data_IF_676085477084
#
_entry.id   IF_676085477084
#
_cell.length_a   1.000
_cell.length_b   1.000
_cell.length_c   1.000
_cell.angle_alpha   90.00
_cell.angle_beta   90.00
_cell.angle_gamma   90.00
#
_symmetry.space_group_name_H-M   'P 1'
#
loop_
_entity.id
_entity.type
_entity.pdbx_description
1 polymer ?
#
# COMPACT_ATOMS: atom_id res chain seq x y z
N UNK A 1 7.39 2.49 10.15
CA UNK A 1 8.47 1.87 11.52
C UNK A 1 8.25 2.59 12.91
N UNK A 2 7.83 2.08 13.80
CA UNK A 2 7.43 2.54 15.04
C UNK A 2 8.52 3.05 15.31
N UNK A 3 9.90 2.30 15.40
CA UNK A 3 11.01 2.98 15.53
C UNK A 3 11.82 4.57 15.15
N UNK A 4 11.10 4.70 13.54
CA UNK A 4 11.49 5.71 13.41
C UNK A 4 10.34 7.07 13.67
N UNK A 5 9.33 6.53 13.83
CA UNK A 5 8.30 7.58 14.49
C UNK A 5 8.65 7.86 15.93
N UNK A 6 9.22 7.04 17.07
CA UNK A 6 9.56 7.20 18.50
C UNK A 6 10.39 7.90 18.25
N UNK A 7 11.69 7.78 17.42
CA UNK A 7 13.22 8.70 17.32
C UNK A 7 12.42 10.26 16.54
N UNK A 8 11.72 10.41 15.61
CA UNK A 8 11.49 11.65 15.34
C UNK A 8 10.58 12.14 16.75
N UNK A 9 9.52 12.07 17.10
CA UNK A 9 9.19 12.33 18.90
C UNK A 9 10.19 12.86 19.55
N UNK A 10 10.78 11.79 19.90
CA UNK A 10 12.25 12.39 20.68
C UNK A 10 13.04 13.32 20.10
N UNK A 11 13.53 13.38 19.16
CA UNK A 11 13.99 14.80 18.57
C UNK A 11 13.40 15.87 18.23
N UNK A 12 11.88 15.70 18.89
CA UNK A 12 10.99 16.88 19.12
C UNK A 12 10.60 17.87 20.34
N UNK A 13 11.29 16.52 21.05
CA UNK A 13 11.06 17.35 22.57
C UNK A 13 9.93 16.72 23.42
N UNK A 14 9.17 15.52 22.32
CA UNK A 14 8.08 14.50 22.70
C UNK A 14 8.46 13.64 24.09
N UNK A 15 7.85 13.69 25.28
CA UNK A 15 8.25 12.45 26.09
C UNK A 15 7.64 11.42 26.29
N UNK A 16 7.83 10.49 25.39
CA UNK A 16 7.15 9.82 24.87
C UNK A 16 7.12 8.17 26.26
N UNK A 17 8.24 7.87 26.85
CA UNK A 17 8.57 6.78 28.15
C UNK A 17 8.93 5.76 27.42
N UNK A 18 8.90 6.07 26.28
CA UNK A 18 9.65 5.04 25.12
C UNK A 18 11.57 4.97 25.19
N UNK A 19 12.20 3.51 25.84
CA UNK A 19 13.22 3.95 25.12
C UNK A 19 13.48 3.57 23.94
N UNK A 20 13.79 4.60 23.13
CA UNK A 20 13.73 4.90 21.68
C UNK A 20 15.63 3.69 21.35
N UNK A 21 16.44 3.40 21.72
CA UNK A 21 17.20 3.00 21.48
C UNK A 21 17.26 1.88 21.42
N UNK A 22 16.73 1.19 22.54
CA UNK A 22 16.30 -0.33 22.67
C UNK A 22 14.85 -0.21 22.19
N UNK A 23 13.83 0.46 21.16
CA UNK A 23 13.27 0.09 20.55
C UNK A 23 13.65 0.05 19.22
N UNK A 24 14.87 0.46 18.42
CA UNK A 24 15.42 0.14 17.51
C UNK A 24 15.96 -0.92 17.39
N UNK A 25 16.83 -1.54 18.86
CA UNK A 25 17.55 -2.97 18.87
C UNK A 25 16.19 -4.43 18.26
N UNK A 26 15.14 -3.84 18.82
CA UNK A 26 14.10 -4.64 18.71
C UNK A 26 13.78 -4.89 17.67
N UNK A 27 13.09 -3.17 16.99
CA UNK A 27 13.19 -3.69 15.35
C UNK A 27 13.56 -4.19 14.39
N UNK A 28 15.02 -4.62 14.86
CA UNK A 28 16.19 -4.99 14.33
C UNK A 28 16.28 -6.27 14.24
N UNK A 29 16.51 -6.88 15.35
CA UNK A 29 16.99 -8.23 16.03
C UNK A 29 16.00 -8.81 16.52
N UNK A 30 14.42 -8.37 16.21
CA UNK A 30 13.70 -9.18 16.93
C UNK A 30 12.89 -9.68 15.28
N UNK A 31 12.06 -8.24 15.08
CA UNK A 31 10.92 -7.56 14.36
C UNK A 31 11.55 -8.05 12.66
N UNK A 32 12.62 -7.91 12.35
CA UNK A 32 13.07 -7.82 10.83
C UNK A 32 13.54 -9.35 10.39
N UNK A 33 13.64 -10.15 11.37
CA UNK A 33 14.10 -11.72 11.23
C UNK A 33 12.33 -12.51 11.13
N UNK A 34 11.22 -12.06 11.54
CA UNK A 34 10.09 -12.28 11.27
C UNK A 34 9.35 -11.93 10.05
N UNK A 35 10.33 -11.04 9.52
CA UNK A 35 9.32 -10.29 8.17
C UNK A 35 9.44 -11.07 7.05
N UNK A 36 8.48 -11.62 5.92
CA UNK A 36 8.66 -12.55 4.90
C UNK A 36 9.70 -11.36 3.79
N UNK A 37 9.26 -9.90 4.06
CA UNK A 37 9.87 -9.21 3.20
C UNK A 37 9.84 -7.51 4.00
N UNK A 38 11.11 -6.90 3.67
CA UNK A 38 11.32 -5.69 4.59
C UNK A 38 10.57 -4.60 4.24
N UNK A 39 9.93 -4.02 4.84
CA UNK A 39 8.84 -2.53 4.65
C UNK A 39 9.72 -1.37 4.01
N UNK A 40 10.04 -1.32 2.64
CA UNK A 40 10.07 -0.07 1.62
C UNK A 40 8.83 0.73 1.09
N UNK A 41 9.42 2.14 1.25
CA UNK A 41 8.68 3.05 0.35
C UNK A 41 9.07 2.78 -1.34
N UNK A 42 7.92 2.01 -1.77
CA UNK A 42 8.68 1.82 -3.14
C UNK A 42 6.99 2.41 -3.95
N UNK A 43 6.59 2.37 -5.35
CA UNK A 43 5.69 3.17 -6.09
C UNK A 43 4.34 2.75 -5.82
N UNK A 44 3.69 1.30 -5.51
CA UNK A 44 3.04 0.89 -5.11
C UNK A 44 1.90 1.23 -3.70
N UNK A 45 3.20 1.45 -2.81
CA UNK A 45 2.58 2.26 -1.50
C UNK A 45 2.68 3.43 -1.53
N UNK A 46 3.52 4.72 -2.05
CA UNK A 46 3.05 5.70 -2.57
C UNK A 46 2.01 6.27 -2.98
N UNK A 47 1.54 5.03 -3.79
CA UNK A 47 -0.24 5.29 -5.02
C UNK A 47 -0.69 5.04 -4.08
N UNK A 48 -0.96 3.99 -2.84
CA UNK A 48 -1.40 3.25 -2.01
C UNK A 48 -1.91 4.25 -0.86
N UNK A 49 -0.83 5.14 -0.45
CA UNK A 49 -1.01 6.55 0.73
C UNK A 49 -1.64 7.87 -0.27
N UNK A 50 -1.08 7.92 -1.40
CA UNK A 50 -1.66 9.26 -2.12
C UNK A 50 -3.52 9.26 -2.84
N UNK A 51 -3.62 7.60 -2.44
CA UNK A 51 -4.85 7.60 -3.08
C UNK A 51 -6.08 7.40 -2.13
N UNK A 52 -5.62 7.54 -0.94
CA UNK A 52 -6.13 7.33 0.69
C UNK A 52 -6.93 6.05 0.81
N UNK A 53 -6.20 4.60 0.54
CA UNK A 53 -6.52 3.20 0.47
C UNK A 53 -5.93 2.54 1.48
N UNK A 54 -6.87 1.54 2.18
CA UNK A 54 -6.00 0.96 2.89
C UNK A 54 -5.22 0.32 2.65
N UNK A 55 -4.12 -0.15 3.77
CA UNK A 55 -2.90 -0.81 3.34
C UNK A 55 -3.29 -2.29 3.14
N UNK A 56 -4.57 -3.22 3.66
CA UNK A 56 -4.34 -4.88 3.37
C UNK A 56 -5.21 -4.52 1.56
N UNK A 57 -5.64 -3.71 0.76
CA UNK A 57 -5.79 -3.71 -0.68
C UNK A 57 -4.47 -4.08 -1.24
N UNK A 58 -3.60 -3.49 -0.96
CA UNK A 58 -2.22 -3.61 -1.39
C UNK A 58 -1.82 -4.83 -2.44
N UNK A 59 -1.93 -5.86 -1.57
CA UNK A 59 -1.39 -7.24 -1.95
C UNK A 59 -2.54 -7.46 -2.86
N UNK A 60 -3.72 -6.82 -2.97
CA UNK A 60 -5.14 -7.37 -3.57
C UNK A 60 -4.84 -7.26 -5.26
N UNK A 61 -4.58 -5.39 -5.23
CA UNK A 61 -4.66 -5.05 -5.96
C UNK A 61 -3.33 -5.50 -7.26
N UNK A 62 -2.12 -5.47 -6.24
CA UNK A 62 -0.80 -5.93 -7.19
C UNK A 62 -1.26 -7.64 -8.09
N UNK A 63 -1.97 -9.14 -7.12
CA UNK A 63 -2.62 -9.87 -8.08
C UNK A 63 -3.67 -9.32 -8.47
N UNK A 64 -4.78 -8.51 -9.19
CA UNK A 64 -5.59 -8.30 -9.82
C UNK A 64 -4.54 -7.77 -10.78
N UNK A 65 -3.66 -6.88 -10.87
CA UNK A 65 -3.27 -6.18 -11.76
C UNK A 65 -2.44 -7.50 -12.51
N UNK A 66 -1.22 -8.02 -11.94
CA UNK A 66 -1.21 -9.39 -12.89
C UNK A 66 -2.35 -10.29 -13.45
N UNK A 67 -3.28 -10.76 -12.98
CA UNK A 67 -4.37 -11.35 -13.22
C UNK A 67 -5.32 -10.97 -14.65
N UNK A 68 -5.23 -9.21 -14.22
CA UNK A 68 -6.06 -8.67 -15.48
C UNK A 68 -4.82 -8.05 -16.42
N UNK A 69 -3.87 -7.49 -16.64
CA UNK A 69 -2.99 -7.17 -17.13
C UNK A 69 -3.20 -5.94 -16.99
N UNK A 70 -3.28 -4.97 -15.65
CA UNK A 70 -3.52 -3.31 -15.73
C UNK A 70 -2.24 -3.02 -14.63
N UNK A 71 -2.15 -1.75 -14.57
CA UNK A 71 -1.11 -1.69 -13.71
C UNK A 71 -1.79 -1.46 -12.03
N UNK A 72 -1.57 -2.00 -11.27
CA UNK A 72 -1.61 -1.67 -10.21
C UNK A 72 -1.83 -0.63 -9.18
N UNK A 73 -1.28 0.57 -9.88
CA UNK A 73 -1.64 1.58 -9.27
C UNK A 73 -2.81 2.56 -9.86
N UNK A 74 -3.04 1.90 -11.38
CA UNK A 74 -4.73 2.51 -11.38
C UNK A 74 -5.66 1.83 -10.74
N UNK A 75 -5.82 0.90 -10.20
CA UNK A 75 -6.55 -0.07 -9.46
C UNK A 75 -6.59 0.91 -7.88
N UNK A 76 -5.51 1.10 -7.48
CA UNK A 76 -5.44 1.78 -6.22
C UNK A 76 -6.04 3.25 -6.16
N UNK A 77 -5.78 4.27 -7.54
CA UNK A 77 -6.51 5.56 -7.78
C UNK A 77 -8.19 5.01 -7.64
N UNK A 78 -8.70 4.12 -8.73
CA UNK A 78 -9.99 3.72 -8.59
C UNK A 78 -10.71 2.96 -7.54
N UNK A 79 -9.93 2.54 -6.65
CA UNK A 79 -10.39 2.42 -5.65
C UNK A 79 -10.53 3.22 -4.43
N UNK A 80 -9.48 4.36 -4.50
CA UNK A 80 -9.35 5.64 -3.70
C UNK A 80 -10.28 6.89 -4.34
N UNK A 81 -10.72 6.64 -5.59
CA UNK A 81 -11.86 7.19 -5.93
C UNK A 81 -13.03 7.61 -5.77
N UNK A 82 -13.55 5.72 -5.12
CA UNK A 82 -14.48 5.07 -5.15
C UNK A 82 -14.78 5.45 -3.59
N UNK A 83 -13.70 5.70 -2.90
CA UNK A 83 -13.75 5.67 -0.89
C UNK A 83 -14.43 4.26 -0.65
N UNK A 84 -13.58 2.91 -1.16
CA UNK A 84 -13.87 2.01 -0.73
C UNK A 84 -12.71 1.45 0.98
N UNK A 85 -13.41 1.25 1.33
CA UNK A 85 -13.29 0.66 3.10
C UNK A 85 -13.01 -0.77 2.98
N UNK A 86 -12.32 -1.13 4.14
CA UNK A 86 -11.65 -2.17 4.28
C UNK A 86 -12.70 -3.22 4.37
N UNK A 87 -12.33 -4.70 4.30
CA UNK A 87 -13.29 -5.77 4.20
C UNK A 87 -14.43 -6.00 2.20
N UNK A 88 -13.99 -4.48 1.75
CA UNK A 88 -14.55 -4.86 0.11
C UNK A 88 -13.42 -5.09 -0.51
N UNK A 89 -12.29 -6.31 0.04
CA UNK A 89 -11.47 -6.49 -0.81
C UNK A 89 -12.52 -7.08 -2.64
N UNK A 90 -13.22 -7.80 -2.82
CA UNK A 90 -13.77 -8.16 -3.68
C UNK A 90 -14.03 -6.95 -4.96
N UNK A 91 -14.37 -6.06 -4.19
CA UNK A 91 -14.56 -4.77 -5.51
C UNK A 91 -13.53 -4.58 -5.90
N UNK A 92 -12.14 -5.16 -5.76
CA UNK A 92 -10.40 -4.92 -6.48
C UNK A 92 -10.72 -5.59 -7.68
N UNK A 93 -11.05 -6.86 -7.63
CA UNK A 93 -11.28 -7.41 -9.00
C UNK A 93 -12.41 -7.09 -10.05
N UNK A 94 -13.24 -6.54 -9.52
CA UNK A 94 -14.28 -5.40 -10.57
C UNK A 94 -13.30 -4.28 -10.70
N UNK A 95 -13.44 -3.17 -9.78
CA UNK A 95 -12.07 -2.81 -10.75
C UNK A 95 -11.41 -2.96 -11.97
N UNK A 96 -10.33 -3.98 -11.48
CA UNK A 96 -9.37 -4.49 -12.16
C UNK A 96 -9.76 -4.77 -13.36
N UNK A 97 -11.14 -5.79 -13.72
CA UNK A 97 -12.13 -6.13 -14.94
C UNK A 97 -12.37 -4.44 -15.99
N UNK A 98 -12.84 -4.11 -14.85
CA UNK A 98 -13.40 -2.79 -15.75
C UNK A 98 -12.17 -1.88 -16.42
N UNK A 99 -11.54 -1.31 -15.70
CA UNK A 99 -10.28 -1.12 -16.42
C UNK A 99 -9.41 -1.69 -17.64
N UNK A 100 -9.23 -3.27 -17.42
CA UNK A 100 -9.57 -3.69 -18.37
C UNK A 100 -9.88 -3.93 -19.87
N UNK A 101 -10.96 -3.68 -19.75
CA UNK A 101 -11.70 -3.88 -20.70
C UNK A 101 -11.97 -2.40 -21.18
N UNK A 102 -11.92 -1.43 -20.62
CA UNK A 102 -11.55 0.67 -21.09
C UNK A 102 -10.63 0.55 -21.47
N UNK A 103 -9.34 -0.29 -21.37
CA UNK A 103 -8.00 -0.58 -22.05
C UNK A 103 -8.27 -1.39 -23.43
N UNK A 104 -9.27 -1.99 -23.46
CA UNK A 104 -9.16 -2.81 -24.66
C UNK A 104 -10.00 -2.00 -25.75
N UNK A 105 -10.97 -1.52 -25.09
CA UNK A 105 -11.99 -0.92 -26.09
C UNK A 105 -11.30 0.66 -26.51
N UNK A 106 -10.44 1.08 -26.02
CA UNK A 106 -9.69 2.49 -25.90
C UNK A 106 -8.66 2.21 -27.28
N UNK A 107 -8.21 0.61 -27.20
CA UNK A 107 -7.36 0.29 -28.49
C UNK A 107 -7.79 -0.11 -29.58
N UNK A 108 -9.41 -0.52 -29.93
CA UNK A 108 -9.48 -0.65 -30.46
C UNK A 108 -10.47 0.27 -31.52
N UNK A 109 -10.68 1.22 -30.94
CA UNK A 109 -11.12 3.12 -31.00
C UNK A 109 -9.24 3.90 -31.87
N UNK A 110 -8.27 3.35 -31.85
CA UNK A 110 -7.17 4.12 -32.49
C UNK A 110 -7.15 3.05 -33.68
N UNK A 111 -7.54 2.02 -34.10
CA UNK A 111 -6.90 1.80 -35.03
C UNK A 111 -8.23 2.06 -36.36
#
# INVERSE_FOLDING_TARGET
>A
PLESFNAVLDRMGAETGVDVFGLMNVAEDVVVPLMDQLIRVDRDSLIMGYAGVYSSFLLHAQRAAKKYNVPSGDILVELGRRKTIGGQEDMIEDVALNLARRRADAVELTK
#
